data_IF_806962149536
#
_entry.id   IF_806962149536
#
_cell.length_a   1.000
_cell.length_b   1.000
_cell.length_c   1.000
_cell.angle_alpha   90.00
_cell.angle_beta   90.00
_cell.angle_gamma   90.00
#
_symmetry.space_group_name_H-M   'P 1'
#
loop_
_entity.id
_entity.type
_entity.pdbx_description
1 polymer ?
#
# COMPACT_ATOMS: atom_id res chain seq x y z
N UNK A 1 -6.26 17.28 -12.51
CA UNK A 1 -5.19 17.74 -12.49
C UNK A 1 -5.33 18.92 -14.17
N UNK A 2 -4.44 19.87 -14.25
CA UNK A 2 -4.62 20.94 -14.62
C UNK A 2 -3.74 20.89 -15.79
N UNK A 3 -4.22 21.03 -17.53
CA UNK A 3 -3.49 21.36 -18.42
C UNK A 3 -2.44 22.56 -18.29
N UNK A 4 -1.30 22.43 -18.60
CA UNK A 4 -0.51 23.70 -18.95
C UNK A 4 0.14 23.99 -20.15
N UNK A 5 0.32 25.61 -20.74
CA UNK A 5 0.41 26.00 -21.77
C UNK A 5 2.23 25.48 -21.55
N UNK A 6 2.76 25.30 -22.92
CA UNK A 6 4.02 24.90 -22.87
C UNK A 6 4.70 25.96 -22.70
N UNK A 7 4.53 27.16 -22.83
CA UNK A 7 5.67 28.33 -22.74
C UNK A 7 5.64 28.60 -21.06
N UNK A 8 4.28 28.38 -20.57
CA UNK A 8 4.33 28.30 -19.17
C UNK A 8 5.12 27.73 -18.67
N UNK A 9 5.38 26.23 -18.88
CA UNK A 9 5.66 25.17 -18.28
C UNK A 9 7.27 25.54 -18.33
N UNK A 10 7.84 25.99 -19.68
CA UNK A 10 9.03 25.90 -20.10
C UNK A 10 9.88 27.20 -18.83
N UNK A 11 9.01 27.70 -18.56
CA UNK A 11 9.37 28.83 -18.39
C UNK A 11 9.59 27.91 -16.45
N UNK A 12 8.63 27.87 -16.14
CA UNK A 12 9.16 27.48 -14.76
C UNK A 12 10.05 25.81 -14.66
N UNK A 13 10.42 25.47 -15.40
CA UNK A 13 11.22 23.93 -15.68
C UNK A 13 12.75 25.25 -15.44
N UNK A 14 12.91 26.28 -16.38
CA UNK A 14 14.31 26.92 -16.62
C UNK A 14 14.41 27.26 -15.07
N UNK A 15 14.08 27.27 -13.85
CA UNK A 15 14.15 27.14 -12.62
C UNK A 15 14.91 26.39 -12.10
N UNK A 16 15.29 25.24 -12.32
CA UNK A 16 16.21 24.16 -12.23
C UNK A 16 15.40 23.16 -11.19
N UNK A 17 15.07 22.34 -12.21
CA UNK A 17 14.58 21.37 -11.16
C UNK A 17 15.05 19.71 -11.40
N UNK A 18 14.81 18.79 -10.53
CA UNK A 18 15.27 17.90 -11.44
C UNK A 18 14.27 16.77 -12.20
N UNK A 19 14.25 16.29 -13.88
CA UNK A 19 13.25 15.44 -13.87
C UNK A 19 13.57 14.22 -13.74
N UNK A 20 12.44 13.52 -13.17
CA UNK A 20 12.53 11.66 -12.89
C UNK A 20 11.26 11.03 -13.47
N UNK A 21 11.47 10.34 -14.07
CA UNK A 21 10.74 9.24 -14.60
C UNK A 21 9.63 8.93 -13.69
N UNK A 22 8.21 9.19 -14.02
CA UNK A 22 7.32 8.20 -12.79
C UNK A 22 6.98 7.06 -13.04
N UNK A 23 6.58 6.58 -14.59
CA UNK A 23 5.58 5.83 -14.73
C UNK A 23 5.79 5.90 -16.60
N UNK A 24 5.06 4.31 -17.26
CA UNK A 24 4.63 4.74 -18.34
C UNK A 24 3.20 4.12 -18.35
N UNK A 25 2.44 5.16 -19.08
CA UNK A 25 0.87 5.00 -18.95
C UNK A 25 0.69 4.41 -20.38
N UNK A 26 -0.27 2.84 -20.51
CA UNK A 26 -0.84 2.28 -21.99
C UNK A 26 -1.56 3.55 -22.58
N UNK A 27 -1.66 4.60 -22.10
CA UNK A 27 -2.75 5.15 -23.10
C UNK A 27 -1.82 5.82 -24.14
N UNK A 28 -2.16 5.97 -25.04
CA UNK A 28 -1.66 7.10 -26.17
C UNK A 28 -2.61 8.32 -26.15
N UNK A 29 -1.24 9.52 -26.33
CA UNK A 29 -1.70 10.57 -26.24
C UNK A 29 -2.88 11.09 -26.47
N UNK A 30 -3.69 10.40 -27.68
CA UNK A 30 -5.00 11.21 -27.92
C UNK A 30 -6.06 10.51 -27.02
N UNK A 31 -5.45 9.43 -26.37
CA UNK A 31 -6.55 8.93 -25.66
C UNK A 31 -6.36 9.87 -24.06
N UNK A 32 -4.89 9.83 -24.01
CA UNK A 32 -4.89 11.48 -22.74
C UNK A 32 -5.57 12.44 -22.69
N UNK A 33 -5.15 12.92 -23.91
CA UNK A 33 -5.87 14.26 -24.21
C UNK A 33 -7.30 14.22 -24.48
N UNK A 34 -7.95 12.99 -24.46
CA UNK A 34 -9.49 12.84 -24.61
C UNK A 34 -10.00 12.82 -23.22
N UNK A 35 -9.44 12.17 -22.28
CA UNK A 35 -9.48 12.06 -21.11
C UNK A 35 -9.44 13.59 -20.00
N UNK A 36 -7.81 13.87 -20.00
CA UNK A 36 -7.31 14.62 -19.16
C UNK A 36 -7.22 16.10 -19.87
N UNK A 37 -7.50 16.55 -21.30
CA UNK A 37 -7.67 17.73 -21.70
C UNK A 37 -6.30 18.48 -22.25
N UNK A 38 -5.20 17.47 -21.74
CA UNK A 38 -3.94 17.88 -22.29
C UNK A 38 -3.58 18.11 -23.56
N UNK A 39 -3.13 18.92 -24.07
CA UNK A 39 -2.86 19.28 -25.49
C UNK A 39 -1.30 18.57 -25.55
N UNK A 40 -1.30 17.71 -26.61
CA UNK A 40 0.00 17.22 -26.91
C UNK A 40 0.69 18.12 -27.66
N UNK A 41 1.59 18.71 -28.25
CA UNK A 41 2.21 19.10 -29.30
C UNK A 41 3.33 18.23 -30.02
N UNK A 42 3.74 17.84 -30.74
CA UNK A 42 4.97 17.62 -31.78
C UNK A 42 5.85 18.74 -31.73
N UNK A 43 7.48 17.86 -31.14
CA UNK A 43 8.50 18.64 -31.51
C UNK A 43 9.95 17.46 -31.47
N UNK A 44 10.58 18.19 -32.05
CA UNK A 44 11.92 17.31 -32.11
C UNK A 44 12.92 17.26 -30.63
N UNK A 45 13.43 15.94 -30.65
CA UNK A 45 14.25 16.11 -29.42
C UNK A 45 15.06 15.02 -29.74
N UNK A 46 16.18 15.40 -29.09
CA UNK A 46 17.72 14.62 -29.12
C UNK A 46 17.74 12.88 -29.90
N UNK A 47 16.30 11.88 -29.61
CA UNK A 47 16.06 10.98 -29.83
C UNK A 47 15.01 11.33 -31.16
N UNK A 48 14.81 12.40 -31.43
CA UNK A 48 13.89 12.31 -33.02
C UNK A 48 12.65 13.15 -32.47
N UNK A 49 11.41 12.81 -33.28
CA UNK A 49 10.10 13.76 -33.02
C UNK A 49 9.31 12.48 -31.72
N UNK A 50 9.19 13.42 -31.31
CA UNK A 50 8.46 13.18 -29.71
C UNK A 50 7.15 14.05 -29.54
N UNK A 51 5.57 13.60 -29.44
CA UNK A 51 5.06 14.02 -29.01
C UNK A 51 4.85 14.43 -27.41
N UNK A 52 4.98 15.60 -27.18
CA UNK A 52 4.82 16.13 -25.94
C UNK A 52 3.33 16.78 -24.87
N UNK A 53 3.22 17.15 -23.74
CA UNK A 53 2.22 17.78 -23.04
C UNK A 53 2.95 18.03 -21.40
N UNK A 54 2.41 18.80 -20.82
CA UNK A 54 2.41 19.17 -19.30
C UNK A 54 1.09 19.53 -18.59
N UNK A 55 1.01 18.92 -17.74
CA UNK A 55 0.56 18.77 -16.57
C UNK A 55 0.74 19.49 -15.41
N UNK A 56 -0.11 19.92 -14.65
CA UNK A 56 0.02 20.52 -12.84
C UNK A 56 -0.92 19.40 -12.35
N UNK A 57 -0.25 19.06 -11.35
CA UNK A 57 -1.07 18.08 -10.00
C UNK A 57 -1.72 19.47 -9.09
N UNK A 58 -2.48 19.32 -8.03
CA UNK A 58 -3.50 20.01 -7.58
C UNK A 58 -2.36 20.78 -6.30
N UNK A 59 -1.43 20.01 -6.11
CA UNK A 59 -0.21 20.48 -4.88
C UNK A 59 1.05 21.00 -6.16
N UNK A 60 1.25 21.40 -7.26
CA UNK A 60 1.53 22.44 -8.25
C UNK A 60 3.02 21.67 -8.51
N UNK A 61 2.68 20.29 -8.49
CA UNK A 61 3.98 19.27 -9.63
C UNK A 61 3.84 19.47 -10.61
N UNK A 62 4.76 19.61 -11.60
CA UNK A 62 4.59 19.33 -12.94
C UNK A 62 4.84 18.16 -13.69
N UNK A 63 3.99 17.76 -14.50
CA UNK A 63 4.25 16.36 -14.86
C UNK A 63 4.80 16.47 -16.56
N UNK A 64 5.68 15.67 -17.17
CA UNK A 64 5.75 15.59 -18.71
C UNK A 64 5.38 14.75 -18.82
N UNK A 65 4.65 14.61 -20.08
CA UNK A 65 3.74 13.64 -20.53
C UNK A 65 4.51 13.60 -22.11
N UNK A 66 5.14 12.44 -22.37
CA UNK A 66 5.89 12.20 -23.71
C UNK A 66 6.10 10.77 -24.09
N UNK A 67 5.51 11.13 -25.58
CA UNK A 67 6.10 9.89 -26.99
C UNK A 67 6.91 10.14 -27.85
N UNK A 68 7.55 8.89 -27.92
CA UNK A 68 8.72 8.83 -29.13
C UNK A 68 8.09 8.26 -30.21
N UNK A 69 7.87 9.02 -31.04
CA UNK A 69 7.03 9.08 -32.39
C UNK A 69 7.35 7.34 -32.70
N UNK A 70 8.89 7.03 -32.89
CA UNK A 70 9.44 5.73 -33.53
C UNK A 70 9.39 4.93 -32.59
N UNK A 71 9.40 5.09 -31.08
CA UNK A 71 9.20 3.86 -30.29
C UNK A 71 8.16 2.97 -30.33
N UNK A 72 8.57 1.97 -30.89
CA UNK A 72 7.23 0.78 -31.58
C UNK A 72 6.75 0.18 -30.00
N UNK A 73 6.92 0.51 -28.59
CA UNK A 73 6.01 0.24 -27.62
C UNK A 73 4.99 0.83 -27.05
N UNK A 74 3.88 0.62 -27.95
CA UNK A 74 2.61 1.67 -27.35
C UNK A 74 2.92 2.27 -25.70
N UNK A 75 2.12 3.37 -25.67
CA UNK A 75 1.90 4.32 -24.25
C UNK A 75 3.30 5.51 -24.13
N UNK A 76 2.46 6.34 -22.80
CA UNK A 76 2.57 7.74 -23.11
C UNK A 76 3.90 7.43 -21.78
N UNK A 77 5.14 7.97 -21.98
CA UNK A 77 6.51 8.40 -21.08
C UNK A 77 5.74 9.54 -19.88
N UNK A 78 5.94 9.33 -18.19
CA UNK A 78 5.37 10.34 -17.49
C UNK A 78 6.78 10.59 -16.78
N UNK A 79 6.55 11.69 -16.60
CA UNK A 79 7.99 12.57 -15.84
C UNK A 79 7.68 13.58 -14.98
N UNK A 80 8.34 13.33 -13.98
CA UNK A 80 7.77 14.53 -13.06
C UNK A 80 9.64 15.83 -12.76
N UNK A 81 8.87 17.09 -12.79
CA UNK A 81 9.96 17.86 -12.52
C UNK A 81 10.42 18.71 -10.84
N UNK A 82 9.70 17.54 -10.00
CA UNK A 82 10.60 17.59 -8.87
C UNK A 82 10.91 16.67 -8.02
N UNK A 83 11.45 16.81 -6.71
CA UNK A 83 12.28 16.24 -5.98
C UNK A 83 11.03 14.95 -5.22
N UNK A 84 10.57 14.84 -5.38
CA UNK A 84 8.80 14.31 -4.73
C UNK A 84 9.08 12.29 -5.24
N UNK A 85 8.78 11.70 -4.55
CA UNK A 85 8.97 10.05 -4.91
C UNK A 85 7.95 9.61 -5.82
N UNK A 86 8.21 8.98 -7.05
CA UNK A 86 7.56 9.17 -8.25
C UNK A 86 6.44 8.29 -8.24
N UNK A 87 6.33 7.47 -6.85
CA UNK A 87 5.29 6.45 -6.25
C UNK A 87 4.36 7.52 -5.87
N UNK A 88 4.30 8.95 -4.87
CA UNK A 88 3.25 9.57 -4.58
C UNK A 88 2.56 10.41 -5.72
N UNK A 89 3.60 10.66 -6.73
CA UNK A 89 3.54 11.84 -7.73
C UNK A 89 2.31 10.46 -8.62
N UNK A 90 2.71 9.62 -9.04
CA UNK A 90 1.74 8.20 -9.92
C UNK A 90 0.48 8.53 -9.05
N UNK A 91 0.35 8.22 -7.84
CA UNK A 91 -0.87 7.51 -7.38
C UNK A 91 -1.56 9.05 -7.00
N UNK A 92 -1.23 10.60 -7.30
CA UNK A 92 -1.88 11.65 -7.00
C UNK A 92 -2.20 11.61 -8.57
N UNK A 93 -1.75 11.20 -9.73
CA UNK A 93 -1.97 11.70 -11.01
C UNK A 93 -3.15 10.47 -10.99
N UNK A 94 -2.79 9.57 -11.20
CA UNK A 94 -3.98 8.27 -10.68
C UNK A 94 -5.18 8.67 -10.63
N UNK A 95 -4.80 9.45 -9.36
CA UNK A 95 -6.56 9.57 -8.46
C UNK A 95 -7.46 11.13 -9.19
N UNK A 96 -6.08 11.94 -9.51
CA UNK A 96 -6.85 13.31 -10.47
C UNK A 96 -7.01 12.98 -11.99
N UNK A 97 -6.65 11.82 -12.67
CA UNK A 97 -6.85 11.77 -13.91
C UNK A 97 -8.25 10.81 -13.85
N UNK A 98 -8.17 9.87 -12.93
CA UNK A 98 -9.77 8.41 -13.11
C UNK A 98 -8.66 7.85 -13.73
N UNK A 99 -7.68 7.62 -13.75
CA UNK A 99 -7.11 6.46 -14.50
C UNK A 99 -6.36 5.55 -13.34
N UNK A 100 -7.10 3.95 -13.98
CA UNK A 100 -6.18 2.56 -12.92
C UNK A 100 -5.28 2.77 -12.97
N UNK A 101 -4.81 1.31 -12.14
CA UNK A 101 -3.57 1.09 -12.08
C UNK A 101 -2.99 -0.21 -13.20
N UNK A 102 -3.86 -0.31 -13.48
CA UNK A 102 -4.45 -1.25 -14.95
C UNK A 102 -3.86 -0.53 -16.26
N UNK A 103 -4.11 0.37 -16.10
CA UNK A 103 -3.38 1.43 -17.22
C UNK A 103 -2.03 2.07 -16.58
N UNK A 104 -0.80 2.06 -16.28
CA UNK A 104 -0.04 2.07 -15.79
C UNK A 104 1.09 0.97 -15.75
N UNK A 105 1.67 1.00 -17.16
CA UNK A 105 3.47 0.36 -16.79
C UNK A 105 4.44 0.92 -15.51
N UNK A 106 4.49 0.09 -14.60
CA UNK A 106 5.69 1.18 -13.53
C UNK A 106 7.12 0.83 -14.61
N UNK A 107 8.10 1.92 -14.56
CA UNK A 107 9.11 2.07 -15.16
C UNK A 107 10.09 2.91 -13.58
N UNK A 108 10.38 2.21 -12.56
CA UNK A 108 10.95 2.69 -11.55
C UNK A 108 12.28 2.94 -12.29
N UNK A 109 13.20 3.94 -11.61
CA UNK A 109 14.79 4.35 -12.40
C UNK A 109 15.48 3.01 -11.71
N UNK A 110 16.57 2.97 -12.78
CA UNK A 110 17.56 1.66 -12.75
C UNK A 110 18.26 1.93 -11.27
N UNK A 111 17.58 2.61 -10.44
CA UNK A 111 17.86 2.60 -8.85
C UNK A 111 16.95 2.15 -8.07
N UNK A 112 15.54 1.69 -8.41
CA UNK A 112 14.61 1.53 -7.20
C UNK A 112 14.48 0.01 -7.64
N UNK A 113 14.91 -1.07 -7.58
CA UNK A 113 14.69 -2.11 -6.98
C UNK A 113 13.09 -2.61 -7.24
N UNK A 114 12.35 -2.64 -8.33
CA UNK A 114 10.80 -3.01 -8.15
C UNK A 114 10.48 -4.17 -7.17
N UNK A 115 11.15 -4.35 -6.70
CA UNK A 115 10.90 -5.43 -4.78
C UNK A 115 9.69 -5.14 -4.36
N UNK A 116 9.00 -5.36 -3.89
CA UNK A 116 7.83 -5.04 -2.47
C UNK A 116 8.47 -5.58 -1.62
N UNK A 117 8.64 -4.11 -0.93
CA UNK A 117 9.30 -4.54 0.72
C UNK A 117 8.47 -4.17 1.38
N UNK A 118 8.60 -5.03 2.75
CA UNK A 118 7.81 -5.03 4.02
C UNK A 118 9.30 -4.60 4.79
N UNK A 119 8.73 -4.00 6.10
CA UNK A 119 9.57 -3.97 7.63
C UNK A 119 9.44 -4.87 8.01
N UNK A 120 8.42 -6.20 8.10
CA UNK A 120 8.97 -7.28 9.09
C UNK A 120 8.15 -8.10 8.13
N UNK A 121 8.58 -10.14 8.76
CA UNK A 121 7.57 -10.58 8.30
C UNK A 121 5.84 -10.97 8.42
N UNK A 122 5.37 -10.36 9.69
CA UNK A 122 4.04 -9.96 9.80
C UNK A 122 3.57 -9.31 8.97
N UNK A 123 4.33 -8.10 8.47
CA UNK A 123 3.29 -7.18 7.17
C UNK A 123 3.73 -7.52 5.95
N UNK A 124 4.74 -8.44 5.60
CA UNK A 124 4.72 -9.01 4.62
C UNK A 124 3.67 -10.26 4.23
N UNK A 125 3.40 -10.77 5.51
CA UNK A 125 2.15 -11.72 5.65
C UNK A 125 1.05 -10.99 5.05
N UNK A 126 0.39 -10.07 6.34
CA UNK A 126 -0.70 -9.02 5.92
C UNK A 126 -0.80 -8.75 4.12
N UNK A 127 0.37 -8.35 3.56
CA UNK A 127 0.58 -7.39 2.38
C UNK A 127 -0.59 -8.66 1.49
N UNK A 128 0.07 -10.40 1.46
CA UNK A 128 0.13 -11.23 0.79
C UNK A 128 -1.74 -11.31 1.34
N UNK A 129 -2.25 -11.99 2.44
CA UNK A 129 -3.40 -11.64 2.41
C UNK A 129 -4.47 -10.65 1.96
N UNK A 130 -3.66 -9.42 1.58
CA UNK A 130 -4.54 -8.44 1.11
C UNK A 130 -4.80 -8.82 -0.74
N UNK A 131 -3.56 -9.45 -1.23
CA UNK A 131 -3.52 -9.67 -2.76
C UNK A 131 -3.89 -10.67 -3.18
N UNK A 132 -4.74 -11.69 -2.42
CA UNK A 132 -5.70 -12.44 -2.71
C UNK A 132 -7.02 -12.43 -3.29
N UNK A 133 -7.01 -13.45 -4.32
CA UNK A 133 -8.47 -12.99 -5.24
C UNK A 133 -9.82 -13.24 -4.34
N UNK A 134 -10.22 -11.67 -4.58
CA UNK A 134 -11.79 -11.29 -3.77
C UNK A 134 -12.29 -12.62 -3.55
N UNK A 135 -13.16 -13.07 -2.08
CA UNK A 135 -13.40 -13.74 -1.44
C UNK A 135 -12.34 -15.30 -1.08
N UNK A 136 -11.62 -15.23 -2.11
CA UNK A 136 -10.60 -16.55 -1.17
C UNK A 136 -10.11 -16.21 0.35
N UNK A 137 -11.01 -16.46 0.65
CA UNK A 137 -11.13 -16.95 2.42
C UNK A 137 -10.58 -18.05 3.09
N UNK A 138 -9.71 -18.83 2.38
CA UNK A 138 -9.22 -20.21 2.46
C UNK A 138 -7.65 -19.55 3.50
N UNK A 139 -8.04 -20.16 4.93
CA UNK A 139 -6.44 -19.48 5.35
C UNK A 139 -5.57 -20.26 4.93
N UNK A 140 -4.49 -19.26 4.56
CA UNK A 140 -3.01 -19.39 4.23
C UNK A 140 -2.38 -19.89 5.40
N UNK A 141 -2.34 -21.51 4.96
CA UNK A 141 -1.30 -22.44 6.53
C UNK A 141 -0.10 -21.99 5.92
N UNK A 142 1.08 -21.71 7.31
CA UNK A 142 2.02 -21.48 7.03
C UNK A 142 3.06 -21.88 6.56
N UNK A 143 2.33 -23.57 6.13
CA UNK A 143 3.70 -24.16 4.92
C UNK A 143 3.60 -23.69 3.59
N UNK A 144 2.95 -22.99 3.65
CA UNK A 144 1.99 -22.21 1.99
C UNK A 144 2.73 -21.73 1.38
N UNK A 145 3.38 -20.42 2.97
CA UNK A 145 4.31 -19.22 2.68
C UNK A 145 5.72 -20.22 2.42
N UNK A 146 6.23 -19.96 1.92
CA UNK A 146 7.93 -19.71 1.32
C UNK A 146 8.61 -18.83 1.95
N UNK A 147 9.11 -18.92 2.66
CA UNK A 147 10.06 -18.08 3.48
C UNK A 147 11.47 -18.41 3.07
N UNK A 148 12.39 -17.70 1.96
CA UNK A 148 13.39 -18.04 1.29
C UNK A 148 14.45 -16.54 1.63
N UNK A 149 15.67 -17.14 1.96
CA UNK A 149 16.66 -16.33 2.21
C UNK A 149 17.49 -16.09 0.98
N UNK A 150 17.74 -15.35 0.20
CA UNK A 150 19.25 -14.68 -0.84
C UNK A 150 20.18 -14.98 -0.61
N UNK A 151 21.21 -15.25 -1.65
CA UNK A 151 22.50 -15.19 -1.55
C UNK A 151 22.99 -13.97 -1.12
N UNK A 152 22.30 -12.50 -1.09
CA UNK A 152 22.41 -11.25 -0.85
C UNK A 152 21.69 -11.05 0.61
N UNK A 153 21.44 -12.56 1.45
CA UNK A 153 21.44 -12.29 2.76
C UNK A 153 19.61 -11.58 3.09
N UNK A 154 19.05 -11.09 1.99
CA UNK A 154 17.46 -10.92 2.07
C UNK A 154 16.81 -11.98 1.97
N UNK A 155 15.62 -11.90 3.07
CA UNK A 155 14.42 -12.97 4.09
C UNK A 155 13.35 -12.38 2.83
N UNK A 156 12.44 -13.25 2.03
CA UNK A 156 11.30 -13.30 0.74
C UNK A 156 10.33 -13.81 1.70
N UNK A 157 8.81 -13.58 1.78
CA UNK A 157 8.21 -14.59 1.81
C UNK A 157 7.40 -14.14 0.28
N UNK A 158 6.80 -15.41 0.41
CA UNK A 158 6.26 -16.03 -1.44
C UNK A 158 4.94 -16.78 -1.48
N UNK A 159 3.65 -16.28 -1.62
CA UNK A 159 2.68 -16.82 -2.08
C UNK A 159 2.42 -16.85 -3.71
N UNK A 160 2.51 -18.53 -4.03
CA UNK A 160 2.16 -18.14 -5.61
C UNK A 160 2.50 -17.02 -6.10
N UNK A 161 1.99 -15.95 -6.66
CA UNK A 161 2.98 -14.68 -7.71
C UNK A 161 3.40 -13.87 -7.30
N UNK A 162 2.62 -13.63 -5.87
CA UNK A 162 3.42 -12.87 -4.65
C UNK A 162 4.87 -13.15 -4.04
N UNK A 163 5.48 -11.88 -4.26
CA UNK A 163 6.76 -11.81 -3.21
C UNK A 163 6.77 -10.41 -2.57
N UNK A 164 7.28 -11.00 -1.66
CA UNK A 164 7.53 -9.67 -0.08
C UNK A 164 8.75 -9.76 0.12
N UNK A 165 9.80 -9.16 0.17
CA UNK A 165 11.12 -9.14 0.73
C UNK A 165 10.72 -8.30 2.00
N UNK A 166 11.84 -8.67 2.46
CA UNK A 166 11.95 -8.12 3.74
C UNK A 166 13.47 -7.24 4.09
N UNK A 167 12.99 -5.82 4.09
CA UNK A 167 14.10 -4.86 4.31
C UNK A 167 15.00 -5.20 5.46
N UNK A 168 16.37 -5.23 4.57
CA UNK A 168 17.47 -5.85 6.08
C UNK A 168 17.69 -4.39 6.89
N UNK A 169 17.17 -4.51 8.19
CA UNK A 169 17.34 -3.52 9.25
C UNK A 169 19.01 -3.38 9.61
N UNK A 170 18.91 -2.03 10.29
CA UNK A 170 19.81 -1.69 10.72
C UNK A 170 19.67 -0.82 12.24
N UNK A 171 18.47 -1.23 12.54
CA UNK A 171 18.20 -0.86 13.96
C UNK A 171 17.89 -2.01 14.98
N UNK A 172 17.24 -1.70 15.89
CA UNK A 172 16.74 -2.86 16.89
C UNK A 172 15.98 -3.76 16.70
N UNK A 173 15.76 -5.22 16.66
CA UNK A 173 15.11 -5.80 16.40
C UNK A 173 13.39 -5.86 16.76
N UNK A 174 12.40 -5.63 15.89
CA UNK A 174 11.18 -5.66 16.36
C UNK A 174 11.06 -7.06 16.87
N UNK A 175 9.78 -6.84 18.20
CA UNK A 175 9.89 -8.29 18.78
C UNK A 175 9.20 -9.01 17.91
N UNK A 176 9.48 -10.18 18.38
CA UNK A 176 8.43 -11.33 17.39
C UNK A 176 7.62 -11.13 18.34
N UNK A 177 6.21 -12.04 17.39
CA UNK A 177 4.71 -12.19 18.03
C UNK A 177 3.65 -11.57 16.76
N UNK A 178 3.13 -12.72 17.26
CA UNK A 178 2.01 -12.10 15.97
C UNK A 178 1.35 -10.89 15.89
N UNK A 179 0.74 -10.05 15.50
CA UNK A 179 0.16 -8.98 15.47
C UNK A 179 1.05 -7.90 15.84
N UNK A 180 2.87 -7.92 15.59
CA UNK A 180 3.81 -7.18 16.12
C UNK A 180 4.56 -7.04 14.49
N UNK A 181 3.66 -5.62 13.58
CA UNK A 181 4.17 -5.45 12.62
C UNK A 181 5.56 -4.95 11.93
N UNK A 182 5.57 -3.81 12.93
CA UNK A 182 6.50 -3.15 13.17
C UNK A 182 7.14 -2.75 14.24
N UNK A 183 8.50 -1.71 14.32
CA UNK A 183 9.24 -1.38 15.64
C UNK A 183 8.63 0.30 15.94
N UNK A 184 8.20 0.76 16.90
CA UNK A 184 7.76 1.84 17.41
C UNK A 184 8.53 3.30 16.60
N UNK A 185 9.84 2.99 16.31
CA UNK A 185 10.78 3.97 15.34
C UNK A 185 10.61 3.87 13.82
N UNK A 186 9.43 2.67 13.24
CA UNK A 186 9.75 2.63 12.01
C UNK A 186 8.85 3.46 11.26
N UNK A 187 9.28 3.78 10.22
CA UNK A 187 7.99 4.79 9.55
C UNK A 187 6.72 3.84 9.05
N UNK A 188 5.46 4.56 8.61
CA UNK A 188 4.53 4.29 8.80
C UNK A 188 4.86 2.80 7.61
N UNK A 189 3.86 1.96 7.30
CA UNK A 189 3.65 1.03 6.05
C UNK A 189 3.83 1.70 4.79
N UNK A 190 4.94 1.27 4.10
CA UNK A 190 5.02 1.61 2.44
C UNK A 190 4.21 0.58 1.88
N UNK A 191 3.88 -0.50 2.21
CA UNK A 191 3.34 -1.35 1.48
C UNK A 191 1.66 -1.88 1.60
N UNK A 192 1.17 -1.13 2.91
CA UNK A 192 -0.29 -1.25 3.25
C UNK A 192 -0.68 -0.03 3.91
N UNK A 193 -1.34 0.43 2.95
CA UNK A 193 -2.05 1.93 3.74
C UNK A 193 -3.02 1.90 4.82
N UNK A 194 -3.50 2.47 5.14
CA UNK A 194 -4.37 2.39 6.69
C UNK A 194 -5.90 1.91 6.10
N UNK A 195 -6.14 2.18 5.01
CA UNK A 195 -7.78 1.41 4.53
C UNK A 195 -7.65 -0.47 4.56
N UNK A 196 -6.10 -0.33 4.12
CA UNK A 196 -5.75 -2.07 3.92
C UNK A 196 -5.73 -2.90 5.44
N UNK A 197 -4.88 -1.83 6.20
CA UNK A 197 -4.62 -2.36 7.59
C UNK A 197 -6.19 -2.85 8.45
N UNK A 198 -6.94 -1.53 8.37
CA UNK A 198 -8.67 -1.85 9.06
C UNK A 198 -9.77 -2.89 8.01
N UNK A 199 -9.37 -2.95 6.98
CA UNK A 199 -9.86 -4.24 6.18
C UNK A 199 -9.24 -5.65 6.24
N UNK A 200 -8.04 -5.83 6.91
CA UNK A 200 -7.70 -6.94 7.33
C UNK A 200 -8.52 -6.99 8.98
N UNK A 201 -8.00 -6.04 9.70
CA UNK A 201 -8.77 -6.47 10.93
C UNK A 201 -10.43 -6.62 11.05
N UNK A 202 -11.35 -6.10 9.78
CA UNK A 202 -12.62 -6.50 9.56
C UNK A 202 -12.74 -8.34 9.18
N UNK A 203 -11.76 -8.43 8.54
CA UNK A 203 -11.82 -9.53 7.94
C UNK A 203 -11.18 -11.30 9.02
N UNK A 204 -10.25 -10.54 9.87
CA UNK A 204 -9.86 -11.44 10.97
C UNK A 204 -10.80 -11.57 11.86
N UNK A 205 -11.77 -10.15 12.57
CA UNK A 205 -13.02 -10.07 13.27
C UNK A 205 -13.71 -11.13 12.90
N UNK A 206 -14.07 -11.19 11.40
CA UNK A 206 -15.36 -11.99 11.30
C UNK A 206 -14.84 -13.68 10.71
N UNK A 207 -13.78 -13.63 10.83
CA UNK A 207 -13.18 -14.80 10.49
C UNK A 207 -12.72 -15.85 12.38
N UNK A 208 -12.21 -14.87 13.08
CA UNK A 208 -12.31 -14.98 14.65
C UNK A 208 -13.71 -15.45 14.90
N UNK A 209 -14.70 -14.64 14.82
CA UNK A 209 -16.05 -14.43 15.34
C UNK A 209 -16.34 -16.14 14.67
N UNK A 210 -16.48 -16.25 13.28
CA UNK A 210 -16.81 -17.54 12.31
C UNK A 210 -16.47 -18.49 13.19
N UNK A 211 -14.79 -18.52 13.93
CA UNK A 211 -14.37 -19.75 14.66
C UNK A 211 -15.33 -20.00 15.75
N UNK A 212 -15.00 -18.93 16.66
CA UNK A 212 -15.78 -19.20 17.56
C UNK A 212 -17.30 -19.75 17.96
N UNK A 213 -18.32 -18.82 16.86
CA UNK A 213 -19.24 -19.70 16.75
C UNK A 213 -19.52 -21.02 16.06
N UNK A 214 -18.64 -21.71 15.74
CA UNK A 214 -17.79 -22.91 15.28
C UNK A 214 -17.78 -24.04 16.02
N UNK A 215 -16.83 -23.48 17.58
CA UNK A 215 -16.82 -24.24 18.60
C UNK A 215 -18.13 -24.42 19.61
N UNK A 216 -18.76 -23.28 19.94
CA UNK A 216 -20.10 -23.33 20.80
C UNK A 216 -19.48 -23.01 21.93
N UNK A 217 -20.47 -23.64 23.30
CA UNK A 217 -19.90 -23.15 24.31
C UNK A 217 -19.07 -24.12 24.68
N UNK A 218 -18.54 -24.97 24.53
CA UNK A 218 -17.65 -26.39 25.22
C UNK A 218 -15.96 -25.71 24.82
N UNK A 219 -15.26 -26.46 26.24
CA UNK A 219 -13.83 -26.36 26.07
C UNK A 219 -13.35 -26.46 24.54
N UNK A 220 -12.30 -25.87 24.35
CA UNK A 220 -11.75 -25.70 22.87
C UNK A 220 -10.27 -26.47 23.05
N UNK A 221 -9.77 -27.03 22.03
CA UNK A 221 -8.30 -27.26 22.29
C UNK A 221 -7.27 -26.52 22.03
N UNK A 222 -5.97 -26.78 22.39
CA UNK A 222 -4.97 -25.55 22.25
C UNK A 222 -4.91 -25.58 20.72
N UNK A 223 -5.36 -25.78 19.86
CA UNK A 223 -5.41 -25.66 18.56
C UNK A 223 -5.82 -24.75 17.91
N UNK A 224 -7.39 -25.17 18.24
CA UNK A 224 -8.59 -24.26 18.46
C UNK A 224 -8.32 -22.96 18.88
N UNK A 225 -7.37 -22.72 20.25
CA UNK A 225 -7.39 -21.52 20.70
C UNK A 225 -6.50 -21.14 20.01
N UNK A 226 -5.24 -21.24 19.65
CA UNK A 226 -3.88 -20.26 19.17
C UNK A 226 -4.80 -20.00 17.59
N UNK A 227 -5.67 -20.82 17.17
CA UNK A 227 -6.40 -20.21 15.87
C UNK A 227 -7.25 -18.91 16.20
N UNK A 228 -8.05 -19.08 17.08
CA UNK A 228 -8.63 -17.88 17.32
C UNK A 228 -7.69 -16.81 17.88
N UNK A 229 -6.85 -16.68 18.58
CA UNK A 229 -5.76 -15.91 19.71
C UNK A 229 -5.39 -15.27 18.56
N UNK A 230 -4.33 -15.89 17.54
CA UNK A 230 -3.32 -15.54 16.56
C UNK A 230 -4.23 -14.58 15.95
N UNK A 231 -5.91 -14.40 15.61
CA UNK A 231 -6.43 -13.70 15.11
C UNK A 231 -6.81 -12.47 15.91
N UNK A 232 -6.91 -12.89 16.91
CA UNK A 232 -7.26 -11.76 17.55
C UNK A 232 -6.24 -10.90 18.15
N UNK A 233 -4.49 -11.42 17.83
CA UNK A 233 -3.64 -10.29 18.31
C UNK A 233 -2.91 -9.84 17.13
N UNK A 234 -3.68 -10.12 15.67
CA UNK A 234 -3.50 -9.35 14.47
C UNK A 234 -4.44 -8.33 14.49
N UNK A 235 -5.60 -8.23 15.45
CA UNK A 235 -6.77 -7.25 15.20
C UNK A 235 -6.09 -6.58 16.18
N UNK A 236 -5.59 -6.10 17.19
CA UNK A 236 -4.76 -5.11 17.99
C UNK A 236 -3.70 -4.29 17.28
N UNK A 237 -3.02 -5.53 16.34
CA UNK A 237 -2.16 -4.41 15.67
C UNK A 237 -2.46 -3.73 14.47
N UNK A 238 -3.43 -3.84 13.91
CA UNK A 238 -4.29 -3.45 12.40
C UNK A 238 -4.42 -1.60 13.30
N UNK A 239 -4.88 -1.68 13.70
CA UNK A 239 -5.69 -0.20 14.04
C UNK A 239 -4.44 0.61 14.67
N UNK A 240 -3.47 0.33 15.11
CA UNK A 240 -1.99 0.54 15.52
C UNK A 240 -1.34 1.03 14.76
N UNK A 241 -1.15 0.26 13.68
CA UNK A 241 -0.82 0.36 12.42
C UNK A 241 -1.26 1.42 11.29
N UNK A 242 -2.74 1.50 11.55
CA UNK A 242 -2.93 3.22 10.62
C UNK A 242 -2.96 3.79 11.61
N UNK A 243 -3.15 4.12 12.92
CA UNK A 243 -2.47 5.32 13.90
C UNK A 243 -1.26 5.64 13.56
N UNK A 244 -0.24 5.09 12.85
CA UNK A 244 1.30 5.79 12.60
C UNK A 244 0.73 6.22 11.10
N UNK A 245 0.13 6.67 10.42
CA UNK A 245 -0.16 7.04 9.35
C UNK A 245 -0.67 8.70 9.67
N UNK A 246 -0.97 8.74 10.98
CA UNK A 246 -1.69 10.12 11.07
C UNK A 246 -0.56 10.99 12.29
N UNK A 247 -0.42 12.40 11.72
CA UNK A 247 0.85 13.17 12.07
C UNK A 247 0.29 13.66 13.17
N UNK A 248 1.37 13.56 14.18
CA UNK A 248 1.07 14.16 15.61
C UNK A 248 -0.24 15.59 16.05
N UNK A 249 -0.65 16.25 14.91
CA UNK A 249 -0.87 17.55 14.79
C UNK A 249 -2.41 17.33 14.41
N UNK A 250 -2.34 16.30 13.60
CA UNK A 250 -4.14 15.97 12.91
C UNK A 250 -4.42 14.72 13.91
N UNK A 251 -6.22 14.99 13.95
CA UNK A 251 -7.73 14.19 14.66
C UNK A 251 -7.75 13.02 13.36
N UNK A 252 -7.39 13.78 12.30
CA UNK A 252 -7.88 12.50 11.16
C UNK A 252 -6.34 12.61 10.39
N UNK A 253 -6.79 11.37 9.40
CA UNK A 253 -5.61 10.70 8.79
C UNK A 253 -6.33 11.49 7.19
N UNK A 254 -5.31 12.64 6.68
CA UNK A 254 -5.26 12.96 5.49
C UNK A 254 -5.56 11.94 4.32
N UNK A 255 -6.68 12.14 3.39
CA UNK A 255 -7.05 11.93 2.40
C UNK A 255 -6.03 10.65 1.56
N UNK A 256 -5.02 11.33 1.51
CA UNK A 256 -3.82 11.05 0.57
C UNK A 256 -2.69 10.06 1.42
N UNK A 257 -3.26 9.62 2.48
CA UNK A 257 -2.97 8.37 3.13
C UNK A 257 -3.28 7.09 2.81
N UNK A 258 -4.45 7.14 1.96
CA UNK A 258 -5.10 6.11 1.43
C UNK A 258 -4.56 5.93 -0.12
N UNK A 259 -3.70 5.53 -0.45
CA UNK A 259 -3.04 5.20 -2.25
C UNK A 259 -4.02 4.23 -2.98
N UNK A 260 -3.79 3.20 -1.63
CA UNK A 260 -4.55 1.89 -2.47
C UNK A 260 -6.02 2.02 -2.95
N UNK A 261 -6.79 1.56 -4.19
CA UNK A 261 -7.83 1.55 -4.29
C UNK A 261 -8.95 0.56 -2.99
N UNK A 262 -8.05 -0.36 -2.28
CA UNK A 262 -9.08 -1.06 -1.56
C UNK A 262 -9.07 0.32 0.07
N UNK A 263 -7.98 0.91 0.15
CA UNK A 263 -8.05 1.63 1.19
C UNK A 263 -9.19 2.83 1.23
N UNK A 264 -9.08 3.47 -0.01
CA UNK A 264 -10.23 4.25 -0.73
C UNK A 264 -11.52 4.01 -0.61
N UNK A 265 -11.80 2.59 -1.37
CA UNK A 265 -13.14 1.96 -0.76
C UNK A 265 -13.33 2.63 0.51
N UNK A 266 -12.32 1.82 1.95
CA UNK A 266 -13.07 1.85 3.41
C UNK A 266 -12.89 2.69 3.29
N UNK A 267 -12.08 3.89 3.33
CA UNK A 267 -12.49 5.94 3.49
C UNK A 267 -13.73 6.14 2.58
N UNK A 268 -13.81 5.82 1.75
CA UNK A 268 -15.61 6.34 1.27
C UNK A 268 -16.71 5.74 2.61
N UNK A 269 -16.37 4.18 2.84
CA UNK A 269 -17.28 3.50 3.08
C UNK A 269 -17.59 4.09 4.63
N UNK A 270 -16.56 4.55 5.16
CA UNK A 270 -16.89 4.75 6.73
C UNK A 270 -15.41 5.95 6.74
N UNK A 271 -15.79 7.30 6.54
CA UNK A 271 -14.90 7.89 6.60
C UNK A 271 -14.20 8.53 8.32
N UNK A 272 -14.99 8.25 8.81
CA UNK A 272 -15.22 8.67 10.54
C UNK A 272 -14.65 7.48 11.23
N UNK A 273 -14.37 6.17 10.67
CA UNK A 273 -12.93 5.31 11.01
C UNK A 273 -11.57 5.51 11.38
N UNK A 274 -11.49 6.43 10.64
CA UNK A 274 -9.61 6.83 10.34
C UNK A 274 -9.27 8.26 11.40
N UNK A 275 -10.17 8.99 11.97
CA UNK A 275 -9.92 9.52 13.09
C UNK A 275 -9.27 9.03 14.48
N UNK A 276 -8.22 9.59 15.08
CA UNK A 276 -7.60 9.39 16.40
C UNK A 276 -8.37 8.80 17.30
N UNK A 277 -9.02 9.67 17.96
CA UNK A 277 -10.38 8.72 18.39
C UNK A 277 -11.02 7.23 18.27
N UNK A 278 -11.42 7.39 17.29
CA UNK A 278 -11.78 6.18 16.66
C UNK A 278 -11.09 4.76 16.15
N UNK A 279 -9.95 5.01 15.65
CA UNK A 279 -8.50 3.91 15.81
C UNK A 279 -8.31 3.74 17.11
N UNK A 280 -7.51 4.49 18.15
CA UNK A 280 -7.82 4.45 19.71
C UNK A 280 -8.92 3.58 20.33
N UNK A 281 -9.89 3.83 20.42
CA UNK A 281 -10.87 3.13 20.53
C UNK A 281 -11.06 1.59 20.35
N UNK A 282 -10.88 2.18 18.87
CA UNK A 282 -11.23 0.22 18.23
C UNK A 282 -9.75 -0.92 18.79
N UNK A 283 -8.93 0.14 18.82
CA UNK A 283 -7.81 -0.69 19.56
C UNK A 283 -7.69 -1.12 20.69
N UNK A 284 -8.28 -0.27 21.65
CA UNK A 284 -8.58 -0.52 23.21
C UNK A 284 -9.89 -1.48 23.32
N UNK A 285 -10.97 -1.76 22.13
CA UNK A 285 -11.85 -2.63 22.13
C UNK A 285 -11.66 -4.07 22.03
N UNK A 286 -10.41 -3.94 21.09
CA UNK A 286 -9.98 -5.07 20.65
C UNK A 286 -8.95 -5.79 21.85
N UNK A 287 -8.01 -4.90 22.60
CA UNK A 287 -7.57 -5.53 24.07
C UNK A 287 -8.50 -5.76 24.80
N UNK A 288 -9.84 -5.48 24.57
CA UNK A 288 -11.03 -5.78 25.82
C UNK A 288 -11.21 -7.55 25.12
N UNK A 289 -11.50 -7.27 23.78
CA UNK A 289 -11.71 -8.73 23.64
C UNK A 289 -11.17 -10.24 23.84
N UNK A 290 -9.35 -9.77 23.50
CA UNK A 290 -8.30 -10.35 23.66
C UNK A 290 -8.87 -10.93 25.46
N UNK A 291 -8.90 -9.81 26.27
CA UNK A 291 -8.71 -10.36 27.46
C UNK A 291 -10.04 -10.69 28.58
N UNK A 292 -11.53 -10.72 27.66
CA UNK A 292 -12.58 -11.49 27.36
C UNK A 292 -12.63 -13.08 27.14
N UNK A 293 -11.58 -13.06 25.75
CA UNK A 293 -11.86 -14.19 25.57
C UNK A 293 -10.29 -15.66 26.48
N UNK A 294 -9.83 -14.65 26.77
CA UNK A 294 -8.39 -15.44 28.29
C UNK A 294 -9.60 -15.72 29.40
N UNK A 295 -10.69 -14.59 29.69
CA UNK A 295 -11.48 -15.25 30.38
C UNK A 295 -12.10 -16.32 30.95
N UNK A 296 -12.64 -16.27 29.33
CA UNK A 296 -13.87 -17.31 29.01
C UNK A 296 -13.26 -18.91 29.02
N UNK A 297 -11.48 -18.96 27.95
CA UNK A 297 -11.58 -19.81 27.97
C UNK A 297 -10.08 -20.36 28.70
N UNK A 298 -9.47 -20.00 29.26
CA UNK A 298 -8.28 -19.82 30.61
C UNK A 298 -7.36 -18.98 29.74
N UNK A 299 -5.85 -18.85 30.20
CA UNK A 299 -5.05 -18.52 29.79
C UNK A 299 -4.54 -19.55 28.56
N UNK A 300 -3.24 -19.18 27.66
CA UNK A 300 -2.91 -19.68 26.13
C UNK A 300 -2.40 -20.80 26.92
N UNK A 301 -2.39 -21.97 26.75
CA UNK A 301 -2.18 -23.26 26.32
C UNK A 301 -0.81 -23.27 25.86
N UNK A 302 0.00 -24.52 26.28
CA UNK A 302 1.40 -24.61 25.23
C UNK A 302 1.17 -24.76 23.91
N UNK A 303 1.66 -23.83 22.82
CA UNK A 303 1.42 -23.72 21.65
C UNK A 303 1.60 -25.43 21.04
N UNK A 304 1.07 -25.45 20.43
CA UNK A 304 1.02 -26.98 19.66
C UNK A 304 2.13 -27.00 18.64
N UNK A 305 3.11 -27.92 18.44
CA UNK A 305 4.09 -27.97 17.71
C UNK A 305 4.36 -28.12 16.38
#
# INVERSE_FOLDING_TARGET
>A
MQPMDFHAARAQLAQGGHSGAVAKLALEPQELQARTGLAFVEAESALGPVWFAFGQLADGTILGFNRLISDPNPGTEVSQFTDRPARDVLSELLFETDLSHDEVSWRASAEDDDRIWARTHPEAYAYILLHRAPGDRTPIAPRELDIVRDDQDVWSVRHRDVVVHIRPRTGPAVPGGVGVYSHPDDPPSGIIDPGGWMYLASEWEAEAGRLLQGFGPRTIDAREYWSVYDLLLQLVGAPGEALRFLPPDLDELPVRAFWTPLGQWMLRRNPHAFNRAELTAKAAEYETTIAEFKRIYGPPPPRPQ
#
